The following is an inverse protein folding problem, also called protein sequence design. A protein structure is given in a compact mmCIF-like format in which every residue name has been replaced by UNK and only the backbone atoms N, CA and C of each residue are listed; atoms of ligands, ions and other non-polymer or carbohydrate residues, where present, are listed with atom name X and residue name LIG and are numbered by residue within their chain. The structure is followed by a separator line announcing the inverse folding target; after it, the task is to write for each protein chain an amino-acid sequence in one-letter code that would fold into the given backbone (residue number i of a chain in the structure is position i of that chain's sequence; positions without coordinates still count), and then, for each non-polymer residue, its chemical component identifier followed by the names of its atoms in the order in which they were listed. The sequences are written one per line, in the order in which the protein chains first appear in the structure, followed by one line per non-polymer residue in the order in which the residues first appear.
data_IF_780722336189
#
_entry.id   IF_780722336189
#
_cell.length_a   1.000
_cell.length_b   1.000
_cell.length_c   1.000
_cell.angle_alpha   90.00
_cell.angle_beta   90.00
_cell.angle_gamma   90.00
#
_symmetry.space_group_name_H-M   'P 1'
#
loop_
_entity.id
_entity.type
_entity.pdbx_description
1 polymer ?
#
# COMPACT_ATOMS: atom_id res chain seq x y z
N UNK A 1 -6.38 -5.61 -29.72
CA UNK A 1 -7.02 -6.54 -28.93
C UNK A 1 -7.01 -5.33 -27.24
N UNK A 2 -8.36 -4.90 -26.52
CA UNK A 2 -8.26 -4.19 -25.74
C UNK A 2 -8.97 -4.82 -24.65
N UNK A 3 -7.91 -4.41 -23.64
CA UNK A 3 -8.07 -5.28 -22.50
C UNK A 3 -9.48 -4.65 -21.39
N UNK A 4 -10.48 -5.53 -21.34
CA UNK A 4 -11.59 -5.03 -20.81
C UNK A 4 -11.11 -5.00 -19.06
N UNK A 5 -10.43 -4.16 -18.55
CA UNK A 5 -10.48 -3.78 -17.27
C UNK A 5 -11.81 -3.66 -16.58
N UNK A 6 -12.51 -5.15 -15.80
CA UNK A 6 -13.46 -5.23 -15.19
C UNK A 6 -12.96 -4.20 -13.82
N UNK A 7 -13.75 -3.04 -13.95
CA UNK A 7 -13.73 -2.62 -12.39
C UNK A 7 -14.36 -2.71 -11.30
N UNK A 8 -13.65 -4.39 -10.92
CA UNK A 8 -14.60 -4.92 -9.45
C UNK A 8 -15.25 -3.19 -8.66
N UNK A 9 -16.50 -3.01 -8.59
CA UNK A 9 -16.68 -1.94 -7.76
C UNK A 9 -16.62 -2.08 -6.18
N UNK A 10 -16.43 -0.80 -5.60
CA UNK A 10 -15.58 -0.84 -4.09
C UNK A 10 -16.87 -1.13 -3.18
N UNK A 11 -16.54 -1.91 -2.23
CA UNK A 11 -17.74 -2.42 -1.48
C UNK A 11 -17.82 -1.46 0.08
N UNK A 12 -18.72 -0.91 0.07
CA UNK A 12 -18.82 0.87 1.44
C UNK A 12 -19.65 -0.18 2.23
N UNK A 13 -18.80 -0.48 3.51
CA UNK A 13 -19.45 -0.76 4.70
C UNK A 13 -20.42 0.00 5.23
N UNK A 14 -21.48 0.12 5.75
CA UNK A 14 -22.32 1.19 6.31
C UNK A 14 -21.94 2.36 7.15
N UNK A 15 -21.47 3.02 7.30
CA UNK A 15 -20.53 4.05 8.11
C UNK A 15 -19.50 4.15 7.95
N UNK A 16 -18.81 3.65 6.51
CA UNK A 16 -17.64 4.18 6.02
C UNK A 16 -17.60 4.84 4.98
N UNK A 17 -16.88 5.66 5.08
CA UNK A 17 -16.31 6.69 3.68
C UNK A 17 -15.76 6.06 2.52
N UNK A 18 -16.51 6.17 1.29
CA UNK A 18 -15.83 6.06 0.11
C UNK A 18 -14.45 5.95 -0.27
N UNK A 19 -13.83 7.11 0.33
CA UNK A 19 -12.61 7.10 0.65
C UNK A 19 -11.33 6.02 1.52
N UNK A 20 -12.14 5.45 2.59
CA UNK A 20 -11.38 4.79 3.14
C UNK A 20 -12.09 3.45 2.99
N UNK A 21 -12.82 3.23 2.09
CA UNK A 21 -13.38 1.67 1.32
C UNK A 21 -11.77 1.77 0.08
N UNK A 22 -11.78 3.34 -0.50
CA UNK A 22 -10.77 2.90 -1.51
C UNK A 22 -9.75 2.65 -0.69
N UNK A 23 -9.32 3.31 0.45
CA UNK A 23 -7.95 3.07 0.89
C UNK A 23 -8.05 1.89 1.35
N UNK A 24 -8.44 1.21 1.45
CA UNK A 24 -8.93 -0.07 2.03
C UNK A 24 -8.41 -1.37 0.57
N UNK A 25 -9.13 -1.02 -0.73
CA UNK A 25 -9.10 -2.23 -1.51
C UNK A 25 -8.15 -1.48 -2.37
N UNK A 26 -6.95 -0.39 -2.36
CA UNK A 26 -6.10 -0.53 -3.72
C UNK A 26 -4.90 -1.32 -2.54
N UNK A 27 -4.14 -1.98 -3.65
CA UNK A 27 -2.63 -2.51 -2.98
C UNK A 27 -1.46 -1.07 -3.02
N UNK A 28 -1.12 -1.24 -1.58
CA UNK A 28 -0.32 0.06 -1.16
C UNK A 28 1.05 -0.65 -0.57
N UNK A 29 2.45 0.04 -0.41
CA UNK A 29 3.42 -0.46 0.11
C UNK A 29 3.29 0.03 1.77
N UNK A 30 3.62 -0.82 2.62
CA UNK A 30 3.89 0.21 4.31
C UNK A 30 5.27 -0.14 4.54
N UNK A 31 4.89 1.68 4.65
CA UNK A 31 6.42 1.72 5.21
C UNK A 31 6.37 1.69 7.22
N UNK A 32 7.14 1.45 7.35
CA UNK A 32 7.69 1.24 8.91
C UNK A 32 8.72 2.77 8.88
N UNK A 33 8.33 3.07 10.23
CA UNK A 33 8.96 3.93 11.02
C UNK A 33 9.53 3.36 12.41
N UNK A 34 11.05 4.03 12.61
CA UNK A 34 11.38 3.90 14.15
C UNK A 34 11.69 5.23 15.00
N UNK A 35 11.28 5.15 16.16
CA UNK A 35 11.56 6.24 16.89
C UNK A 35 13.26 6.47 16.87
N UNK A 36 13.70 7.69 16.52
CA UNK A 36 15.14 8.30 16.45
C UNK A 36 15.16 9.67 16.84
N UNK A 37 15.19 9.85 17.65
CA UNK A 37 15.63 11.29 18.44
C UNK A 37 16.68 12.54 17.88
N UNK A 38 17.47 11.63 16.48
CA UNK A 38 19.04 12.42 16.11
C UNK A 38 17.91 12.50 14.61
N UNK A 39 16.87 12.54 14.55
CA UNK A 39 16.01 12.99 13.43
C UNK A 39 15.54 14.19 13.74
N UNK A 40 15.11 15.15 12.66
CA UNK A 40 14.20 16.21 12.93
C UNK A 40 13.09 16.25 13.74
N UNK A 41 12.43 15.16 12.72
CA UNK A 41 10.78 14.20 13.01
C UNK A 41 11.00 13.47 14.44
N UNK A 42 11.84 13.18 14.67
CA UNK A 42 12.34 12.06 16.23
C UNK A 42 12.00 10.48 15.49
N UNK A 43 11.66 10.52 14.03
CA UNK A 43 11.26 9.33 13.79
C UNK A 43 12.51 9.22 12.14
N UNK A 44 13.00 7.93 12.18
CA UNK A 44 13.31 7.34 11.33
C UNK A 44 12.54 6.37 10.20
N UNK A 45 12.37 6.76 9.10
CA UNK A 45 11.80 5.76 7.81
C UNK A 45 12.62 4.65 7.34
N UNK A 46 11.97 3.52 7.72
CA UNK A 46 12.97 2.43 7.35
C UNK A 46 12.84 1.97 6.06
N UNK A 47 13.95 0.98 5.23
CA UNK A 47 14.26 1.13 3.93
C UNK A 47 13.37 0.09 3.77
N UNK A 48 12.82 -0.67 4.58
CA UNK A 48 11.45 -1.80 4.66
C UNK A 48 10.24 -1.60 3.99
N UNK A 49 9.64 -1.74 3.26
CA UNK A 49 8.15 -1.77 2.87
C UNK A 49 7.34 -2.98 2.82
N UNK A 50 6.28 -2.84 3.37
CA UNK A 50 5.53 -4.34 3.37
C UNK A 50 4.37 -4.32 2.27
N UNK A 51 3.88 -5.15 1.54
CA UNK A 51 3.31 -5.82 0.50
C UNK A 51 1.82 -5.48 1.58
N UNK A 52 0.46 -4.74 1.17
CA UNK A 52 -0.49 -4.65 2.37
C UNK A 52 -1.21 -5.77 1.56
N UNK A 53 -1.43 -6.39 0.72
CA UNK A 53 -2.26 -7.87 -0.26
C UNK A 53 -1.56 -9.06 0.35
N UNK A 54 -0.18 -9.45 1.03
CA UNK A 54 0.38 -10.79 1.06
C UNK A 54 1.21 -10.25 2.27
N UNK A 55 1.92 -9.47 2.78
CA UNK A 55 2.75 -9.42 3.91
C UNK A 55 4.57 -9.67 3.40
N UNK A 56 4.43 -9.57 1.99
CA UNK A 56 5.51 -9.56 1.51
C UNK A 56 6.76 -8.45 1.68
N UNK A 57 7.76 -8.38 2.37
CA UNK A 57 8.44 -7.78 2.87
C UNK A 57 9.68 -7.05 1.76
N UNK A 58 9.95 -5.98 1.33
CA UNK A 58 10.85 -5.41 -0.09
C UNK A 58 11.27 -4.52 0.57
N UNK A 59 12.89 -4.37 0.25
CA UNK A 59 13.66 -3.12 0.54
C UNK A 59 13.72 -1.68 -0.39
N UNK A 60 12.61 -1.99 -1.38
CA UNK A 60 12.40 -0.42 -2.49
C UNK A 60 10.92 -0.78 -2.34
N UNK A 61 10.29 0.25 -2.60
CA UNK A 61 9.17 0.32 -3.39
C UNK A 61 8.96 -0.34 -5.22
N UNK A 62 8.19 -1.25 -5.41
CA UNK A 62 7.94 -1.72 -6.70
C UNK A 62 6.99 -1.46 -7.16
N UNK A 63 6.48 -0.86 -8.80
CA UNK A 63 5.54 -0.56 -9.24
C UNK A 63 4.46 -2.03 -8.99
N UNK A 64 4.97 -3.23 -9.24
CA UNK A 64 4.50 -4.87 -8.77
C UNK A 64 5.00 -5.23 -7.65
N UNK A 65 4.27 -6.05 -6.82
CA UNK A 65 4.78 -7.04 -5.67
C UNK A 65 5.18 -8.09 -6.50
N UNK A 66 6.81 -8.29 -5.84
CA UNK A 66 7.17 -9.63 -6.59
C UNK A 66 7.00 -10.77 -6.29
N UNK A 67 6.18 -10.84 -5.14
CA UNK A 67 5.62 -12.08 -4.40
C UNK A 67 4.12 -12.52 -4.84
N UNK A 68 3.34 -11.69 -4.97
CA UNK A 68 1.47 -11.71 -5.55
C UNK A 68 1.56 -11.49 -6.17
N UNK A 69 2.40 -10.07 -7.28
CA UNK A 69 2.12 -10.26 -8.54
C UNK A 69 1.14 -8.20 -8.45
N UNK A 70 0.82 -8.30 -7.08
CA UNK A 70 -0.35 -6.84 -6.98
C UNK A 70 0.31 -5.72 -7.32
N UNK A 71 -0.48 -4.57 -7.83
CA UNK A 71 -0.20 -3.56 -9.27
C UNK A 71 -0.02 -2.53 -7.71
N UNK A 72 1.17 -2.18 -7.44
CA UNK A 72 1.27 -1.37 -6.18
C UNK A 72 0.46 0.21 -6.81
N UNK A 73 -0.31 1.23 -6.09
CA UNK A 73 -0.43 2.36 -6.27
C UNK A 73 0.92 3.49 -5.38
N UNK A 74 1.28 4.35 -5.85
CA UNK A 74 2.09 4.99 -5.22
C UNK A 74 1.11 6.32 -5.06
N UNK A 75 0.78 6.22 -3.59
CA UNK A 75 0.21 7.73 -3.31
C UNK A 75 0.51 9.07 -2.87
#
# INVERSE_FOLDING_TARGET
MTVQIMKKGIKVKKGQTAMDALRQGVPHWIHHTVKNDSYIDGVMYLPQCECSECGYVSNQEKKVCPHCGAKMVNW
#
